data_IF_088681495976
#
_entry.id   IF_088681495976
#
_cell.length_a   1.000
_cell.length_b   1.000
_cell.length_c   1.000
_cell.angle_alpha   90.00
_cell.angle_beta   90.00
_cell.angle_gamma   90.00
#
_symmetry.space_group_name_H-M   'P 1'
#
loop_
_entity.id
_entity.type
_entity.pdbx_description
1 polymer ?
#
# COMPACT_ATOMS: atom_id res chain seq x y z
N UNK A 1 -33.44 34.62 28.03
CA UNK A 1 -32.92 33.93 28.87
C UNK A 1 -32.33 32.80 28.63
N UNK A 2 -31.36 32.43 28.01
CA UNK A 2 -31.03 30.99 27.49
C UNK A 2 -30.75 30.49 29.00
N UNK A 3 -30.96 28.82 29.59
CA UNK A 3 -30.88 28.14 30.40
C UNK A 3 -29.02 28.04 30.49
N UNK A 4 -28.53 28.64 31.83
CA UNK A 4 -27.18 28.58 32.04
C UNK A 4 -26.93 26.97 32.03
N UNK A 5 -27.93 25.80 31.75
CA UNK A 5 -27.05 24.80 32.01
C UNK A 5 -26.87 24.21 30.39
N UNK A 6 -27.61 24.84 29.20
CA UNK A 6 -27.81 24.85 28.37
C UNK A 6 -26.20 24.95 27.28
N UNK A 7 -26.08 26.19 28.10
CA UNK A 7 -24.99 26.59 27.18
C UNK A 7 -23.41 25.71 27.66
N UNK A 8 -23.70 25.36 29.41
CA UNK A 8 -22.60 24.59 29.75
C UNK A 8 -22.51 22.63 28.84
N UNK A 9 -23.61 22.66 28.99
CA UNK A 9 -23.88 21.54 27.73
C UNK A 9 -23.26 21.67 26.57
N UNK A 10 -23.58 22.38 26.43
CA UNK A 10 -23.06 22.71 24.70
C UNK A 10 -21.36 23.35 24.79
N UNK A 11 -20.88 23.40 25.75
CA UNK A 11 -19.66 23.78 25.91
C UNK A 11 -18.75 22.20 26.21
N UNK A 12 -19.34 21.53 26.77
CA UNK A 12 -18.96 19.87 27.40
C UNK A 12 -18.97 19.25 26.20
N UNK A 13 -19.93 19.39 25.44
CA UNK A 13 -19.98 18.36 23.76
C UNK A 13 -19.38 18.85 23.12
N UNK A 14 -19.28 20.47 22.74
CA UNK A 14 -18.24 20.91 21.53
C UNK A 14 -16.70 20.55 22.31
N UNK A 15 -16.43 20.54 23.32
CA UNK A 15 -15.17 20.23 24.06
C UNK A 15 -14.89 18.46 23.58
N UNK A 16 -15.97 17.81 23.98
CA UNK A 16 -15.12 15.98 23.73
C UNK A 16 -15.58 16.15 22.04
N UNK A 17 -16.17 16.66 21.35
CA UNK A 17 -16.23 16.43 20.16
C UNK A 17 -14.73 16.98 19.53
N UNK A 18 -14.57 18.24 20.17
CA UNK A 18 -12.84 18.67 19.40
C UNK A 18 -12.10 17.52 20.36
N UNK A 19 -12.11 16.74 21.46
CA UNK A 19 -11.05 16.21 21.58
C UNK A 19 -11.29 15.03 20.77
N UNK A 20 -12.10 14.42 20.89
CA UNK A 20 -12.48 13.10 19.64
C UNK A 20 -12.04 13.48 18.10
N UNK A 21 -11.71 15.12 17.51
CA UNK A 21 -11.62 14.71 16.48
C UNK A 21 -9.86 15.20 16.48
N UNK A 22 -9.78 15.32 17.76
CA UNK A 22 -8.14 15.52 18.09
C UNK A 22 -7.63 14.23 18.04
N UNK A 23 -8.17 13.25 18.40
CA UNK A 23 -7.60 11.85 18.71
C UNK A 23 -8.52 10.90 18.10
N UNK A 24 -9.38 11.12 17.09
CA UNK A 24 -9.38 10.24 16.24
C UNK A 24 -8.76 10.82 14.99
N UNK A 25 -7.80 10.36 14.74
CA UNK A 25 -7.51 10.51 12.60
C UNK A 25 -5.99 10.24 12.74
N UNK A 26 -5.13 9.27 13.55
CA UNK A 26 -4.09 9.07 12.69
C UNK A 26 -3.98 7.86 12.00
N UNK A 27 -4.78 8.10 10.43
CA UNK A 27 -4.24 7.43 9.54
C UNK A 27 -2.96 7.49 8.84
N UNK A 28 -2.09 6.08 9.22
CA UNK A 28 -1.03 5.78 8.72
C UNK A 28 -1.65 5.05 7.30
N UNK A 29 -1.18 5.76 6.02
CA UNK A 29 -0.84 5.17 4.72
C UNK A 29 0.31 4.70 4.85
N UNK A 30 0.37 3.36 4.02
CA UNK A 30 1.51 1.99 4.10
C UNK A 30 1.59 1.95 2.75
N UNK A 31 2.78 2.37 1.91
CA UNK A 31 2.94 1.80 0.41
C UNK A 31 3.52 0.48 0.96
N UNK A 32 3.50 -0.46 0.93
CA UNK A 32 4.05 -1.81 1.25
C UNK A 32 4.62 -2.39 -0.49
N UNK A 33 5.54 -2.96 -0.36
CA UNK A 33 5.40 -3.63 -1.76
C UNK A 33 4.88 -4.93 -1.83
N UNK A 34 4.05 -5.06 -3.16
CA UNK A 34 3.60 -5.88 -3.46
C UNK A 34 4.31 -7.31 -4.39
N UNK A 35 4.32 -8.04 -3.62
CA UNK A 35 4.94 -9.41 -4.53
C UNK A 35 3.96 -10.24 -4.95
N UNK A 36 3.87 -10.24 -6.41
CA UNK A 36 2.91 -11.01 -7.28
C UNK A 36 4.01 -12.56 -7.83
N UNK A 37 2.84 -13.42 -7.80
CA UNK A 37 3.87 -14.64 -8.26
C UNK A 37 2.70 -15.30 -9.34
N UNK A 38 3.27 -15.08 -11.00
CA UNK A 38 2.87 -15.84 -11.74
C UNK A 38 3.66 -17.09 -12.46
N UNK A 39 2.25 -18.05 -12.42
CA UNK A 39 2.45 -19.36 -12.90
C UNK A 39 2.40 -19.54 -14.12
N UNK A 40 3.43 -19.76 -14.82
CA UNK A 40 3.66 -20.08 -16.50
C UNK A 40 2.98 -21.62 -17.05
N UNK A 41 2.81 -20.92 -18.13
CA UNK A 41 2.02 -22.30 -18.99
C UNK A 41 2.53 -23.48 -18.57
N UNK A 42 4.33 -23.39 -18.62
CA UNK A 42 4.91 -24.72 -17.76
C UNK A 42 4.95 -25.19 -16.50
N UNK A 43 4.59 -24.26 -15.92
CA UNK A 43 3.70 -24.68 -14.22
C UNK A 43 2.14 -25.62 -14.88
N UNK A 44 1.87 -24.45 -14.90
CA UNK A 44 0.41 -24.89 -15.77
C UNK A 44 0.14 -26.35 -16.32
N UNK A 45 0.98 -26.61 -17.06
CA UNK A 45 0.78 -27.77 -17.89
C UNK A 45 1.35 -29.20 -16.81
N UNK A 46 2.44 -28.94 -16.21
CA UNK A 46 2.35 -30.09 -15.21
C UNK A 46 1.72 -30.32 -13.95
N UNK A 47 1.33 -28.98 -13.20
CA UNK A 47 0.32 -29.07 -12.63
C UNK A 47 -1.11 -29.91 -12.96
N UNK A 48 -1.52 -30.21 -14.30
CA UNK A 48 -2.82 -30.44 -15.00
C UNK A 48 -2.32 -32.06 -14.92
N UNK A 49 -1.00 -32.51 -14.86
CA UNK A 49 -0.75 -33.84 -14.88
C UNK A 49 -0.32 -34.21 -13.98
N UNK A 50 -0.70 -33.72 -12.73
CA UNK A 50 -0.59 -33.85 -11.02
C UNK A 50 1.08 -34.20 -11.07
N UNK A 51 2.11 -33.84 -12.08
CA UNK A 51 3.44 -33.51 -11.44
C UNK A 51 3.74 -32.30 -10.40
N UNK A 52 4.47 -32.63 -9.85
CA UNK A 52 4.73 -31.11 -8.94
C UNK A 52 6.08 -30.88 -9.29
N UNK A 53 6.07 -29.69 -9.98
CA UNK A 53 7.39 -28.96 -10.11
C UNK A 53 8.33 -28.83 -9.36
N UNK A 54 9.52 -29.22 -9.94
CA UNK A 54 10.87 -28.91 -9.04
C UNK A 54 11.27 -27.32 -9.64
N UNK A 55 10.96 -26.72 -8.55
CA UNK A 55 12.75 -25.87 -8.72
C UNK A 55 13.94 -26.01 -9.19
N UNK A 56 14.56 -26.36 -9.51
CA UNK A 56 15.82 -25.96 -10.06
C UNK A 56 17.07 -24.97 -9.91
N UNK A 57 16.34 -23.84 -10.31
CA UNK A 57 17.24 -22.64 -10.20
C UNK A 57 16.48 -21.47 -10.02
N UNK A 58 17.01 -20.37 -9.46
CA UNK A 58 15.70 -19.22 -9.51
C UNK A 58 16.78 -17.99 -10.19
N UNK A 59 16.68 -17.21 -10.89
CA UNK A 59 17.47 -16.20 -11.09
C UNK A 59 16.84 -14.80 -10.93
N UNK A 60 17.32 -14.10 -9.84
CA UNK A 60 16.83 -12.85 -9.52
C UNK A 60 17.71 -11.67 -9.93
N UNK A 61 16.81 -10.69 -11.07
CA UNK A 61 17.16 -9.39 -11.32
C UNK A 61 17.67 -8.66 -10.51
N UNK A 62 18.95 -7.53 -10.74
CA UNK A 62 19.65 -6.27 -9.65
C UNK A 62 18.17 -5.91 -9.17
N UNK A 63 18.52 -5.84 -7.96
CA UNK A 63 17.20 -4.81 -7.52
C UNK A 63 17.22 -3.61 -7.19
N UNK A 64 16.57 -3.11 -7.79
CA UNK A 64 16.10 -1.61 -7.78
C UNK A 64 15.39 -1.07 -6.47
N UNK A 65 16.07 0.40 -6.02
CA UNK A 65 15.63 1.27 -5.27
C UNK A 65 14.70 2.11 -4.79
N UNK A 66 13.57 1.78 -4.92
CA UNK A 66 12.08 2.96 -4.64
C UNK A 66 12.27 3.09 -3.54
N UNK A 67 11.88 4.18 -3.48
CA UNK A 67 10.96 4.99 -2.51
C UNK A 67 9.61 4.27 -2.01
N UNK A 68 9.38 3.40 -0.50
CA UNK A 68 7.97 3.57 -0.32
C UNK A 68 7.82 4.71 0.92
N UNK A 69 6.87 5.34 0.81
CA UNK A 69 6.20 6.60 1.14
C UNK A 69 5.52 6.13 2.38
N UNK A 70 5.60 6.98 3.35
CA UNK A 70 4.97 6.84 4.66
C UNK A 70 4.07 8.31 4.86
N UNK A 71 3.03 8.36 5.23
CA UNK A 71 2.60 10.01 5.08
C UNK A 71 1.89 9.67 6.65
N UNK A 72 2.59 10.49 7.57
CA UNK A 72 2.40 10.62 9.15
C UNK A 72 1.51 12.46 9.16
N UNK A 73 0.62 12.02 9.52
CA UNK A 73 -0.50 13.45 9.90
C UNK A 73 -0.11 13.94 11.31
N UNK A 74 0.75 14.88 11.36
CA UNK A 74 1.11 15.60 12.57
C UNK A 74 0.55 17.28 12.14
N UNK A 75 -0.38 17.07 13.29
CA UNK A 75 -1.35 18.48 13.52
C UNK A 75 -1.67 19.54 12.17
N UNK A 76 -2.41 19.00 11.09
CA UNK A 76 -3.06 19.67 9.94
C UNK A 76 -2.20 19.79 8.58
N UNK A 77 -0.84 19.06 8.52
CA UNK A 77 -0.10 18.91 7.26
C UNK A 77 0.51 17.73 6.93
N UNK A 78 0.19 17.25 6.01
CA UNK A 78 0.54 15.72 5.48
C UNK A 78 2.03 15.56 5.19
N UNK A 79 2.78 15.24 6.26
CA UNK A 79 3.95 15.32 5.99
C UNK A 79 4.26 14.21 5.38
N UNK A 80 4.95 14.13 4.16
CA UNK A 80 5.23 13.29 3.35
C UNK A 80 6.55 12.64 3.89
N UNK A 81 6.48 11.88 4.85
CA UNK A 81 7.68 10.84 5.46
C UNK A 81 8.28 9.62 4.08
N UNK A 82 8.86 10.60 3.31
CA UNK A 82 10.25 9.46 2.42
C UNK A 82 10.85 8.50 3.29
N UNK A 83 10.07 8.09 4.05
CA UNK A 83 11.19 6.83 4.57
C UNK A 83 10.21 5.26 4.71
N UNK A 84 11.16 4.81 4.28
CA UNK A 84 12.40 3.39 4.25
C UNK A 84 12.35 3.39 2.64
N UNK A 85 13.90 3.26 1.94
CA UNK A 85 13.66 2.03 0.89
C UNK A 85 13.34 0.93 0.51
N UNK A 86 12.38 0.68 -0.50
CA UNK A 86 12.45 -1.01 -0.64
C UNK A 86 13.14 -1.27 -2.04
N UNK A 87 12.80 -2.55 -1.90
CA UNK A 87 13.70 -3.09 -3.28
C UNK A 87 12.42 -3.56 -4.39
N UNK A 88 12.61 -2.86 -5.77
CA UNK A 88 12.02 -3.85 -6.30
C UNK A 88 12.89 -5.04 -7.35
N UNK A 89 12.15 -5.98 -7.49
CA UNK A 89 12.81 -6.79 -8.05
C UNK A 89 11.89 -7.65 -8.99
N UNK A 90 12.11 -8.24 -10.33
CA UNK A 90 12.06 -9.68 -10.92
C UNK A 90 12.93 -10.91 -10.73
N UNK A 91 11.94 -12.09 -10.33
CA UNK A 91 12.73 -13.17 -10.03
C UNK A 91 12.21 -14.18 -11.10
N UNK A 92 12.52 -15.29 -11.95
CA UNK A 92 12.32 -16.27 -13.03
C UNK A 92 13.13 -17.52 -11.94
N UNK A 93 12.15 -17.96 -11.48
CA UNK A 93 12.36 -19.79 -10.62
C UNK A 93 12.15 -20.68 -12.22
N UNK A 94 13.33 -21.44 -12.28
CA UNK A 94 13.33 -22.47 -13.40
C UNK A 94 13.43 -23.65 -13.09
N UNK A 95 12.66 -24.71 -13.92
CA UNK A 95 12.79 -26.12 -13.20
C UNK A 95 12.39 -27.03 -14.48
N UNK A 96 12.60 -28.07 -14.46
CA UNK A 96 12.67 -29.27 -15.36
C UNK A 96 11.13 -29.28 -16.01
N UNK A 97 11.08 -29.47 -17.38
CA UNK A 97 10.27 -29.96 -18.13
C UNK A 97 9.61 -31.67 -17.92
N UNK A 98 8.63 -31.83 -18.56
CA UNK A 98 8.52 -33.32 -18.52
C UNK A 98 9.61 -34.53 -19.39
N UNK A 99 10.15 -33.68 -20.26
CA UNK A 99 11.10 -33.78 -21.11
C UNK A 99 12.41 -33.31 -20.23
N UNK A 100 12.86 -33.00 -19.29
CA UNK A 100 14.14 -33.06 -18.70
C UNK A 100 14.79 -31.70 -19.00
N UNK A 101 13.95 -30.77 -19.74
CA UNK A 101 14.84 -29.41 -20.21
C UNK A 101 13.86 -28.42 -18.92
N UNK A 102 15.19 -27.60 -19.45
CA UNK A 102 14.99 -26.53 -18.19
C UNK A 102 13.91 -25.01 -18.55
N UNK A 103 12.86 -24.71 -17.84
CA UNK A 103 11.71 -23.92 -18.20
C UNK A 103 11.68 -23.38 -17.26
N UNK A 104 11.09 -21.75 -17.98
CA UNK A 104 10.74 -21.00 -16.14
C UNK A 104 9.44 -21.29 -15.76
N UNK A 105 8.64 -21.67 -14.69
CA UNK A 105 7.97 -22.22 -14.21
C UNK A 105 6.67 -21.21 -13.29
N UNK A 106 7.97 -20.35 -12.58
CA UNK A 106 7.16 -19.24 -11.78
C UNK A 106 7.81 -18.05 -12.04
N UNK A 107 7.16 -16.75 -12.08
CA UNK A 107 7.23 -15.59 -12.85
C UNK A 107 6.48 -14.68 -11.60
N UNK A 108 8.00 -14.31 -10.61
CA UNK A 108 8.03 -13.10 -9.35
C UNK A 108 7.93 -12.00 -9.66
N UNK A 109 6.92 -11.13 -9.39
CA UNK A 109 7.54 -9.43 -9.51
C UNK A 109 7.42 -8.92 -8.27
N UNK A 110 8.20 -8.41 -7.53
CA UNK A 110 8.01 -7.76 -6.45
C UNK A 110 8.25 -6.17 -7.00
N UNK A 111 7.18 -5.43 -6.66
CA UNK A 111 6.89 -3.74 -7.03
C UNK A 111 6.59 -3.18 -6.39
N UNK A 112 6.76 -1.54 -6.14
CA UNK A 112 6.23 -0.79 -5.08
C UNK A 112 5.09 -0.47 -5.78
N UNK A 113 4.06 -0.99 -5.09
CA UNK A 113 2.71 -0.41 -5.82
C UNK A 113 2.54 1.05 -5.56
N UNK A 114 2.66 2.12 -6.42
CA UNK A 114 2.05 3.25 -5.66
C UNK A 114 0.75 3.62 -6.65
N UNK A 115 -0.32 3.55 -5.92
CA UNK A 115 -0.68 4.56 -5.20
C UNK A 115 -0.39 4.86 -3.66
N UNK A 116 -0.30 6.14 -2.99
CA UNK A 116 -0.16 6.44 -1.57
C UNK A 116 -2.07 6.06 -1.26
N UNK A 117 -2.81 5.13 -0.97
CA UNK A 117 -4.28 5.61 -0.12
C UNK A 117 -4.10 6.27 0.96
N UNK A 118 -4.82 7.03 0.82
CA UNK A 118 -4.99 7.95 2.77
C UNK A 118 -6.40 8.35 2.61
N UNK A 119 -6.74 8.25 3.83
CA UNK A 119 -7.40 8.67 4.58
C UNK A 119 -8.00 9.19 5.65
N UNK A 120 -8.70 10.75 5.67
CA UNK A 120 -9.17 10.88 7.27
C UNK A 120 -9.70 12.54 7.03
N UNK A 121 -9.83 12.85 8.30
CA UNK A 121 -10.92 14.35 8.08
C UNK A 121 -9.92 15.30 7.99
N UNK A 122 -9.98 16.21 6.73
CA UNK A 122 -8.94 17.06 6.23
C UNK A 122 -8.32 16.48 5.27
N UNK A 123 -9.09 15.61 4.43
CA UNK A 123 -8.49 15.40 3.07
C UNK A 123 -9.41 15.83 2.09
N UNK A 124 -10.14 16.40 2.51
CA UNK A 124 -10.74 18.00 2.27
C UNK A 124 -9.62 18.76 1.41
N UNK A 125 -8.64 18.80 2.04
CA UNK A 125 -8.02 19.52 1.30
C UNK A 125 -6.54 19.20 0.92
N UNK A 126 -6.55 17.75 0.18
CA UNK A 126 -6.12 16.76 -0.27
C UNK A 126 -5.30 17.46 -2.06
N UNK A 127 -6.75 18.36 -2.56
CA UNK A 127 -6.19 18.83 -3.64
C UNK A 127 -5.84 19.95 -3.86
N UNK A 128 -4.82 20.83 -2.57
CA UNK A 128 -4.09 21.51 -2.22
C UNK A 128 -2.62 21.01 -2.37
N UNK A 129 -2.52 19.37 -2.51
CA UNK A 129 -1.20 18.81 -2.71
C UNK A 129 -1.73 18.12 -3.90
N UNK A 130 -0.84 18.89 -5.33
CA UNK A 130 -0.87 18.64 -6.57
C UNK A 130 -1.07 16.81 -6.54
N UNK A 131 -1.75 16.34 -7.34
CA UNK A 131 -1.97 14.78 -7.55
C UNK A 131 -2.78 13.81 -7.04
N UNK A 132 -3.59 14.82 -5.66
CA UNK A 132 -4.72 14.05 -5.02
C UNK A 132 -6.14 13.41 -5.69
N UNK A 133 -5.93 12.23 -5.99
CA UNK A 133 -7.32 11.79 -6.82
C UNK A 133 -8.36 11.14 -5.45
N UNK A 134 -9.37 12.08 -5.08
CA UNK A 134 -10.27 10.89 -4.55
C UNK A 134 -11.19 12.21 -3.67
N UNK A 135 -12.15 12.02 -2.09
CA UNK A 135 -13.54 12.52 -1.95
C UNK A 135 -12.63 13.31 -1.04
N UNK A 136 -13.71 14.16 -0.16
CA UNK A 136 -13.10 14.53 1.09
C UNK A 136 -12.69 14.15 2.32
N UNK A 137 -12.87 12.49 2.40
CA UNK A 137 -12.62 11.49 3.51
C UNK A 137 -11.62 10.57 3.23
N UNK A 138 -11.24 10.48 1.81
CA UNK A 138 -10.33 8.80 1.05
C UNK A 138 -9.66 9.57 -0.12
N UNK A 139 -8.87 9.53 -0.62
CA UNK A 139 -8.46 9.35 -2.01
C UNK A 139 -6.84 8.95 -1.93
N UNK A 140 -6.22 9.19 -3.28
CA UNK A 140 -5.06 8.46 -4.00
C UNK A 140 -4.33 9.01 -3.92
N UNK A 141 -2.78 9.45 -3.82
CA UNK A 141 -1.74 10.35 -4.09
C UNK A 141 -1.04 9.56 -5.26
N UNK A 142 -1.14 9.48 -6.81
CA UNK A 142 -0.92 8.59 -7.69
C UNK A 142 0.67 9.51 -7.80
N UNK A 143 1.85 8.57 -8.42
CA UNK A 143 3.02 8.67 -8.78
C UNK A 143 3.45 10.43 -9.73
#
# INVERSE_FOLDING_TARGET
>A
MIPRTLSSQLKSAAAITLYLCLSACVGVGISLPEKVTLKTDAYRAQSYRSITPQITRTATSTPTREWCGITVWALVIPVPLKLPVCSSYYEQSFGSDEFGREVVLLDTQQTVSSPLYACGPLMVLGPIVHGYEGNALCGVFPK
#
